data_IF_598807230137
#
_entry.id   IF_598807230137
#
_cell.length_a   1.000
_cell.length_b   1.000
_cell.length_c   1.000
_cell.angle_alpha   90.00
_cell.angle_beta   90.00
_cell.angle_gamma   90.00
#
_symmetry.space_group_name_H-M   'P 1'
#
loop_
_entity.id
_entity.type
_entity.pdbx_description
1 polymer ?
#
# COMPACT_ATOMS: atom_id res chain seq x y z
N UNK A 1 -12.11 13.33 -30.21
CA UNK A 1 -13.31 13.35 -28.80
C UNK A 1 -13.18 11.70 -28.87
N UNK A 2 -12.30 10.95 -27.79
CA UNK A 2 -13.00 9.82 -27.06
C UNK A 2 -13.80 9.53 -26.60
N UNK A 3 -14.98 8.99 -26.97
CA UNK A 3 -16.25 8.78 -26.22
C UNK A 3 -16.35 7.44 -25.57
N UNK A 4 -15.12 7.38 -24.68
CA UNK A 4 -14.85 6.41 -24.02
C UNK A 4 -15.52 6.57 -22.18
N UNK A 5 -16.04 5.38 -21.98
CA UNK A 5 -16.55 5.14 -20.31
C UNK A 5 -15.03 5.30 -19.91
N UNK A 6 -14.71 5.60 -18.71
CA UNK A 6 -13.25 4.78 -17.49
C UNK A 6 -14.23 3.52 -17.32
N UNK A 7 -13.64 2.48 -17.05
CA UNK A 7 -13.79 1.20 -16.53
C UNK A 7 -13.53 1.05 -15.36
N UNK A 8 -11.83 1.08 -14.81
CA UNK A 8 -11.52 1.22 -13.54
C UNK A 8 -10.01 1.47 -13.94
N UNK A 9 -8.81 1.32 -12.47
CA UNK A 9 -7.58 1.61 -12.96
C UNK A 9 -6.63 0.62 -13.30
N UNK A 10 -6.12 1.06 -14.12
CA UNK A 10 -5.03 -0.16 -14.43
C UNK A 10 -3.93 -0.82 -13.51
N UNK A 11 -4.14 -2.13 -13.20
CA UNK A 11 -3.50 -3.15 -12.21
C UNK A 11 -1.87 -2.84 -12.50
N UNK A 12 -1.49 -2.58 -13.70
CA UNK A 12 0.58 -2.01 -13.51
C UNK A 12 0.50 -0.88 -13.15
N UNK A 13 0.40 0.14 -14.05
CA UNK A 13 0.24 1.40 -14.20
C UNK A 13 -0.25 2.12 -12.63
N UNK A 14 -1.22 2.05 -12.79
CA UNK A 14 -2.41 2.51 -11.82
C UNK A 14 -2.89 3.82 -12.23
N UNK A 15 -2.73 3.89 -13.52
CA UNK A 15 -3.34 5.04 -14.50
C UNK A 15 -4.88 4.51 -15.08
N UNK A 16 -5.53 5.60 -15.32
CA UNK A 16 -6.97 5.11 -15.82
C UNK A 16 -7.30 4.06 -17.47
N UNK A 17 -7.72 2.88 -17.00
CA UNK A 17 -8.28 2.36 -17.82
C UNK A 17 -9.81 3.24 -18.48
N UNK A 18 -9.58 3.31 -20.31
CA UNK A 18 -10.56 3.71 -20.68
C UNK A 18 -11.20 2.16 -21.80
N UNK A 19 -12.58 2.54 -21.66
CA UNK A 19 -13.62 1.22 -22.49
C UNK A 19 -12.84 1.26 -23.69
N UNK A 20 -12.06 1.84 -24.42
CA UNK A 20 -11.74 1.86 -25.51
C UNK A 20 -10.12 1.70 -26.33
N UNK A 21 -9.58 0.94 -24.55
CA UNK A 21 -8.32 0.45 -24.38
C UNK A 21 -7.98 -0.31 -23.30
N UNK A 22 -7.98 -1.45 -23.12
CA UNK A 22 -7.91 -2.64 -22.29
C UNK A 22 -7.90 -3.98 -22.42
N UNK A 23 -7.29 -4.53 -21.83
CA UNK A 23 -6.74 -5.82 -21.40
C UNK A 23 -7.83 -6.83 -20.52
N UNK A 24 -8.32 -7.90 -20.54
CA UNK A 24 -8.62 -8.43 -19.02
C UNK A 24 -7.74 -9.28 -18.85
N UNK A 25 -6.75 -9.52 -17.60
CA UNK A 25 -6.11 -10.05 -17.33
C UNK A 25 -6.51 -10.51 -15.51
N UNK A 26 -6.64 -12.23 -15.18
CA UNK A 26 -7.18 -12.83 -14.08
C UNK A 26 -7.93 -11.45 -13.35
N UNK A 27 -8.75 -10.95 -13.77
CA UNK A 27 -10.16 -10.14 -13.54
C UNK A 27 -9.91 -8.53 -13.16
N UNK A 28 -8.38 -8.34 -13.55
CA UNK A 28 -7.56 -6.94 -13.41
C UNK A 28 -7.70 -6.10 -15.11
N UNK A 29 -8.31 -4.99 -14.94
CA UNK A 29 -8.32 -4.23 -16.09
C UNK A 29 -6.52 -3.92 -16.04
N UNK A 30 -5.83 -4.31 -17.74
CA UNK A 30 -4.60 -3.55 -17.91
C UNK A 30 -4.62 -3.19 -19.28
N UNK A 31 -3.70 -2.06 -19.66
CA UNK A 31 -3.85 -1.39 -20.73
C UNK A 31 -3.01 -1.94 -21.60
N UNK A 32 -3.42 -2.30 -22.89
CA UNK A 32 -2.80 -3.10 -24.21
C UNK A 32 -1.29 -2.58 -23.87
N UNK A 33 -0.89 -1.59 -23.90
CA UNK A 33 0.83 -1.46 -23.72
C UNK A 33 1.67 -1.78 -22.23
N UNK A 34 0.67 -1.91 -21.48
CA UNK A 34 1.16 -2.67 -20.24
C UNK A 34 1.47 -4.18 -20.16
N UNK A 35 0.65 -4.88 -20.97
CA UNK A 35 0.48 -6.43 -21.17
C UNK A 35 1.47 -6.58 -22.07
N UNK A 36 2.01 -5.69 -22.71
CA UNK A 36 2.92 -5.93 -24.00
C UNK A 36 4.67 -6.00 -22.55
N UNK A 37 4.74 -4.92 -21.85
CA UNK A 37 5.73 -5.02 -21.07
C UNK A 37 5.90 -5.53 -19.19
N UNK A 38 4.79 -6.46 -19.57
CA UNK A 38 4.11 -7.76 -18.15
C UNK A 38 5.32 -7.58 -17.30
N UNK A 39 6.69 -8.83 -18.26
CA UNK A 39 7.72 -9.16 -16.93
C UNK A 39 8.42 -8.10 -16.30
N UNK A 40 8.31 -6.65 -16.83
CA UNK A 40 9.29 -6.24 -16.12
C UNK A 40 8.70 -5.15 -15.22
N UNK A 41 7.29 -5.02 -15.55
CA UNK A 41 6.34 -4.13 -14.39
C UNK A 41 5.77 -5.19 -13.18
N UNK A 42 5.55 -6.10 -13.78
CA UNK A 42 5.63 -7.20 -12.56
C UNK A 42 6.41 -6.81 -11.30
N UNK A 43 7.62 -7.33 -11.61
CA UNK A 43 8.81 -7.10 -10.92
C UNK A 43 8.75 -6.23 -10.03
N UNK A 44 8.67 -5.02 -10.94
CA UNK A 44 8.49 -3.57 -10.34
C UNK A 44 7.01 -3.09 -9.10
N UNK A 45 6.34 -3.82 -9.41
CA UNK A 45 4.85 -4.12 -8.63
C UNK A 45 4.82 -4.74 -7.40
N UNK A 46 5.84 -6.21 -7.85
CA UNK A 46 5.91 -7.10 -6.38
C UNK A 46 7.04 -6.54 -5.92
N UNK A 47 8.05 -5.48 -6.28
CA UNK A 47 8.90 -5.11 -5.21
C UNK A 47 7.99 -3.92 -4.60
N UNK A 48 7.13 -3.39 -5.19
CA UNK A 48 6.43 -2.55 -4.35
C UNK A 48 5.79 -2.95 -3.24
N UNK A 49 4.86 -4.34 -3.50
CA UNK A 49 3.80 -5.13 -2.78
C UNK A 49 4.97 -4.99 -1.45
N UNK A 50 5.93 -5.88 -1.71
CA UNK A 50 6.65 -5.87 -0.65
C UNK A 50 7.35 -5.05 0.09
N UNK A 51 7.68 -4.03 -0.30
CA UNK A 51 7.90 -2.38 0.66
C UNK A 51 6.77 -1.99 1.55
N UNK A 52 5.89 -1.96 0.60
CA UNK A 52 4.93 -1.62 2.08
C UNK A 52 4.50 -2.65 2.50
N UNK A 53 4.13 -3.99 2.76
CA UNK A 53 4.48 -5.25 3.60
C UNK A 53 5.06 -4.79 4.52
N UNK A 54 6.31 -4.60 4.40
CA UNK A 54 7.40 -4.08 5.35
C UNK A 54 7.07 -3.41 6.44
N UNK A 55 6.92 -2.11 5.39
CA UNK A 55 6.60 -0.68 6.33
C UNK A 55 5.14 -0.58 6.73
N UNK A 56 4.56 -1.32 6.41
CA UNK A 56 3.51 -1.76 7.70
C UNK A 56 3.74 -2.73 9.24
N UNK A 57 4.66 -3.68 8.80
CA UNK A 57 4.97 -4.39 9.89
C UNK A 57 6.25 -3.31 10.55
N UNK A 58 7.08 -2.75 10.22
CA UNK A 58 7.45 -1.52 10.93
C UNK A 58 6.82 -0.62 11.48
N UNK A 59 5.50 -0.29 11.12
CA UNK A 59 4.72 0.66 11.76
C UNK A 59 4.36 0.15 12.85
N UNK A 60 3.56 -1.23 12.63
CA UNK A 60 3.31 -1.96 13.89
C UNK A 60 3.77 -2.44 15.11
N UNK A 61 5.25 -2.66 14.75
CA UNK A 61 6.25 -2.76 15.74
C UNK A 61 6.36 -1.41 16.52
N UNK A 62 6.97 0.08 15.93
CA UNK A 62 6.69 1.09 16.47
C UNK A 62 5.44 1.72 17.23
N UNK A 63 4.35 1.21 16.88
CA UNK A 63 3.52 1.35 17.93
C UNK A 63 3.15 0.94 18.83
N UNK A 64 3.52 -0.75 18.77
CA UNK A 64 4.15 -1.47 20.28
C UNK A 64 5.26 -1.19 20.95
N UNK A 65 6.14 -0.92 20.42
CA UNK A 65 7.12 0.28 21.38
C UNK A 65 6.88 1.50 22.00
N UNK A 66 6.04 2.46 21.25
CA UNK A 66 5.14 3.49 21.81
C UNK A 66 4.38 3.27 23.05
N UNK A 67 3.64 2.15 22.60
CA UNK A 67 2.51 1.86 24.01
C UNK A 67 3.35 1.34 25.33
N UNK A 68 4.58 0.30 25.04
CA UNK A 68 5.35 -0.17 26.33
C UNK A 68 5.75 1.27 26.72
N UNK A 69 6.74 2.23 26.03
CA UNK A 69 6.84 3.53 26.64
C UNK A 69 5.95 4.44 27.34
N UNK A 70 4.78 4.44 27.07
CA UNK A 70 3.36 5.23 27.39
C UNK A 70 3.26 4.73 29.30
N UNK A 71 3.32 3.25 28.65
CA UNK A 71 2.87 2.02 30.28
C UNK A 71 3.86 2.26 31.15
N UNK A 72 5.03 2.57 30.85
CA UNK A 72 5.94 3.05 31.71
C UNK A 72 6.11 4.16 32.29
N UNK A 73 5.65 5.26 31.96
CA UNK A 73 5.83 6.68 31.53
C UNK A 73 4.36 6.66 32.63
N UNK A 74 3.32 6.25 32.58
CA UNK A 74 2.16 5.87 33.81
C UNK A 74 2.16 5.58 34.98
N UNK A 75 3.16 4.02 34.32
CA UNK A 75 3.80 3.73 36.20
C UNK A 75 4.86 4.48 37.05
N UNK A 76 5.57 5.56 36.25
CA UNK A 76 6.40 6.13 36.69
C UNK A 76 6.00 7.73 37.20
N UNK A 77 5.38 7.94 36.61
CA UNK A 77 4.32 9.32 37.41
C UNK A 77 3.76 9.26 38.90
N UNK A 78 3.08 7.59 38.56
CA UNK A 78 1.98 6.87 39.41
C UNK A 78 3.31 7.14 41.09
N UNK A 79 4.52 6.66 40.46
CA UNK A 79 5.38 6.15 41.59
C UNK A 79 5.65 7.76 42.48
N UNK A 80 6.01 8.63 41.37
CA UNK A 80 6.37 10.19 41.98
C UNK A 80 5.32 10.10 42.70
N UNK A 81 3.96 10.09 42.30
CA UNK A 81 2.92 10.55 43.09
C UNK A 81 2.51 10.62 44.90
N UNK A 82 3.20 8.85 44.94
CA UNK A 82 2.86 8.35 45.86
C UNK A 82 3.93 8.79 46.57
N UNK A 83 5.16 9.41 46.81
CA UNK A 83 6.25 9.81 47.02
C UNK A 83 6.10 11.11 47.72
N UNK A 84 5.35 11.69 46.62
CA UNK A 84 5.28 13.88 47.21
C UNK A 84 3.89 13.53 47.79
#
# INVERSE_FOLDING_TARGET
MASGCILDTCWVCDDLVWEDDWILYNEQFIHPACAENKTQLMKDKASRLHYEDEMTEDLQMLKRMLGSCQKEIERLENLIKRRA
#
